data_IF_619974405516
#
_entry.id   IF_619974405516
#
_cell.length_a   1.000
_cell.length_b   1.000
_cell.length_c   1.000
_cell.angle_alpha   90.00
_cell.angle_beta   90.00
_cell.angle_gamma   90.00
#
_symmetry.space_group_name_H-M   'P 1'
#
loop_
_entity.id
_entity.type
_entity.pdbx_description
1 polymer ?
#
# COMPACT_ATOMS: atom_id res chain seq x y z
N UNK A 1 16.95 -19.26 21.13
CA UNK A 1 16.10 -17.83 20.95
C UNK A 1 17.07 -16.30 20.21
N UNK A 2 17.73 -16.93 19.00
CA UNK A 2 18.63 -16.53 18.55
C UNK A 2 18.67 -16.22 17.19
N UNK A 3 17.52 -16.01 16.47
CA UNK A 3 17.45 -16.03 15.47
C UNK A 3 16.81 -14.16 14.81
N UNK A 4 16.04 -13.89 15.74
CA UNK A 4 15.44 -12.76 16.05
C UNK A 4 16.35 -11.20 16.14
N UNK A 5 17.60 -11.71 16.67
CA UNK A 5 18.43 -10.48 16.79
C UNK A 5 19.49 -9.97 15.72
N UNK A 6 19.78 -10.89 14.71
CA UNK A 6 20.72 -10.39 13.38
C UNK A 6 19.92 -9.88 12.26
N UNK A 7 18.79 -10.05 12.25
CA UNK A 7 18.01 -8.97 11.38
C UNK A 7 17.99 -7.26 11.36
N UNK A 8 17.92 -7.40 13.41
CA UNK A 8 17.93 -6.00 13.51
C UNK A 8 19.25 -4.87 13.47
N UNK A 9 20.44 -5.20 13.05
CA UNK A 9 21.70 -4.49 12.62
C UNK A 9 21.89 -4.07 11.16
N UNK A 10 20.86 -4.07 10.56
CA UNK A 10 20.78 -3.44 9.25
C UNK A 10 19.69 -3.32 9.01
N UNK A 11 18.83 -2.92 9.52
CA UNK A 11 16.70 -2.92 9.16
C UNK A 11 16.83 -1.49 8.84
N UNK A 12 15.95 -0.80 7.88
CA UNK A 12 14.82 0.26 8.02
C UNK A 12 14.08 -0.39 8.94
N UNK A 13 13.45 1.07 9.28
CA UNK A 13 12.39 1.14 11.09
C UNK A 13 11.65 0.12 11.42
N UNK A 14 11.75 -0.17 12.28
CA UNK A 14 11.23 -1.58 12.95
C UNK A 14 9.48 -1.64 12.46
N UNK A 15 8.84 -2.82 12.87
CA UNK A 15 7.74 -3.64 12.56
C UNK A 15 6.70 -2.53 13.58
N UNK A 16 7.25 -2.60 14.71
CA UNK A 16 6.65 -1.94 15.54
C UNK A 16 6.47 -0.03 15.28
N UNK A 17 7.73 0.73 14.97
CA UNK A 17 8.00 2.40 14.94
C UNK A 17 6.91 2.19 13.37
N UNK A 18 6.91 1.51 12.44
CA UNK A 18 5.65 1.51 11.26
C UNK A 18 4.71 1.29 11.65
N UNK A 19 4.29 0.33 12.55
CA UNK A 19 2.91 0.45 13.09
C UNK A 19 2.15 1.57 13.45
N UNK A 20 3.39 2.00 14.90
CA UNK A 20 2.89 3.26 15.12
C UNK A 20 2.71 4.43 14.07
N UNK A 21 3.37 4.77 13.25
CA UNK A 21 3.51 5.62 12.22
C UNK A 21 2.29 5.81 11.59
N UNK A 22 1.95 4.13 11.06
CA UNK A 22 0.52 3.91 9.99
C UNK A 22 -0.56 4.09 10.92
N UNK A 23 -0.57 3.96 12.18
CA UNK A 23 -1.49 4.15 13.12
C UNK A 23 -2.02 5.91 13.19
N UNK A 24 -0.51 6.47 13.37
CA UNK A 24 -0.75 7.99 13.42
C UNK A 24 -1.55 8.81 12.28
N UNK A 25 -1.11 8.21 11.02
CA UNK A 25 -1.42 8.98 10.01
C UNK A 25 -2.49 8.30 9.02
N UNK A 26 -3.69 7.31 10.62
CA UNK A 26 -5.10 7.48 9.97
C UNK A 26 -5.41 6.19 9.92
N UNK A 27 -4.41 5.11 10.03
CA UNK A 27 -4.73 3.70 9.45
C UNK A 27 -5.36 2.79 10.64
N UNK A 28 -6.59 2.08 10.46
CA UNK A 28 -6.88 1.35 11.35
C UNK A 28 -6.00 0.41 11.80
N UNK A 29 -5.76 -0.79 12.82
CA UNK A 29 -4.86 -1.42 13.52
C UNK A 29 -4.86 -2.26 12.49
N UNK A 30 -6.43 -2.97 11.89
CA UNK A 30 -6.68 -4.10 11.70
C UNK A 30 -5.94 -3.76 9.61
N UNK A 31 -6.09 -2.45 9.03
CA UNK A 31 -5.54 -1.97 7.95
C UNK A 31 -3.95 -2.02 7.57
N UNK A 32 -3.31 -1.28 9.27
CA UNK A 32 -1.93 -1.53 9.65
C UNK A 32 -1.04 -2.90 9.36
N UNK A 33 -2.08 -3.72 9.99
CA UNK A 33 -1.36 -5.24 10.12
C UNK A 33 -1.74 -5.59 8.66
N UNK A 34 -2.31 -5.47 8.14
CA UNK A 34 -2.55 -6.45 6.74
C UNK A 34 -1.86 -5.95 5.64
N UNK A 35 -1.06 -4.50 5.51
CA UNK A 35 0.08 -4.23 4.71
C UNK A 35 1.03 -4.33 5.55
N UNK A 36 1.00 -4.41 6.57
CA UNK A 36 2.54 -4.89 7.50
C UNK A 36 3.24 -6.36 7.34
N UNK A 37 1.98 -7.08 7.38
CA UNK A 37 1.99 -8.87 7.47
C UNK A 37 2.73 -9.45 6.05
N UNK A 38 2.89 -8.45 5.18
CA UNK A 38 3.74 -8.63 4.38
C UNK A 38 5.08 -7.66 3.70
N UNK A 39 6.25 -7.99 4.19
CA UNK A 39 7.39 -7.12 3.57
C UNK A 39 6.93 -6.44 2.28
N UNK A 40 6.63 -7.07 1.33
CA UNK A 40 6.78 -6.67 -0.13
C UNK A 40 5.14 -5.81 -0.40
N UNK A 41 4.48 -5.98 0.65
CA UNK A 41 3.26 -5.05 0.58
C UNK A 41 3.75 -3.64 0.74
N UNK A 42 4.50 -3.62 2.51
CA UNK A 42 4.75 -2.84 3.34
C UNK A 42 5.96 -1.64 2.41
N UNK A 43 6.92 -2.17 1.66
CA UNK A 43 7.47 -1.99 0.69
C UNK A 43 6.96 -1.31 -0.58
N UNK A 44 5.79 -1.85 -0.90
CA UNK A 44 4.70 -1.24 -2.27
C UNK A 44 4.56 0.04 -1.59
N UNK A 45 4.06 0.05 -0.39
CA UNK A 45 2.90 1.26 0.34
C UNK A 45 3.73 2.22 0.70
N UNK A 46 5.03 1.80 1.23
CA UNK A 46 6.23 3.15 1.26
C UNK A 46 6.41 3.51 -0.04
N UNK A 47 6.43 3.37 -0.88
CA UNK A 47 7.14 4.01 -2.07
C UNK A 47 5.75 4.77 -2.76
N UNK A 48 4.76 4.52 -2.46
CA UNK A 48 3.80 5.58 -2.60
C UNK A 48 3.63 6.72 -1.74
N UNK A 49 3.97 6.66 -0.24
CA UNK A 49 3.52 7.21 0.46
C UNK A 49 4.00 8.97 0.04
N UNK A 50 4.94 8.79 -0.39
CA UNK A 50 5.59 10.11 -0.78
C UNK A 50 4.58 11.01 -1.58
N UNK A 51 3.52 10.26 -2.92
CA UNK A 51 2.97 10.93 -3.40
C UNK A 51 1.19 11.64 -2.80
N UNK A 52 0.97 10.73 -2.15
CA UNK A 52 -1.08 10.83 -1.16
C UNK A 52 -0.73 11.89 -0.35
N UNK A 53 -1.84 12.62 -0.02
CA UNK A 53 -1.94 13.73 1.58
C UNK A 53 -3.23 12.34 2.46
N UNK A 54 -2.96 11.58 1.91
CA UNK A 54 -4.00 10.77 2.58
C UNK A 54 -3.49 9.37 2.69
N UNK A 55 -2.65 8.72 3.80
CA UNK A 55 -2.18 7.38 4.05
C UNK A 55 -3.62 6.43 4.01
N UNK A 56 -4.67 6.93 4.01
CA UNK A 56 -5.88 6.02 4.43
C UNK A 56 -6.18 5.43 3.34
N UNK A 57 -6.29 6.54 2.30
CA UNK A 57 -7.00 6.36 1.08
C UNK A 57 -5.95 5.37 -0.12
N UNK A 58 -4.58 5.49 0.46
CA UNK A 58 -4.08 5.07 -0.28
C UNK A 58 -3.69 3.19 0.22
N UNK A 59 -3.55 3.20 1.58
CA UNK A 59 -4.27 1.59 1.94
C UNK A 59 -5.28 1.35 1.79
N UNK A 60 -6.35 2.00 1.61
CA UNK A 60 -7.58 1.29 1.01
C UNK A 60 -7.59 0.96 -0.33
N UNK A 61 -6.89 1.32 -1.17
CA UNK A 61 -6.92 0.72 -2.44
C UNK A 61 -5.84 0.12 -2.81
N UNK A 62 -4.76 -0.44 -1.96
CA UNK A 62 -3.83 -1.63 -1.48
C UNK A 62 -4.53 -2.50 -0.89
N UNK A 63 -5.94 -2.78 -0.20
CA UNK A 63 -6.32 -3.68 0.90
C UNK A 63 -7.55 -4.02 -0.28
N UNK A 64 -8.07 -2.86 -0.75
CA UNK A 64 -9.32 -3.19 -1.37
C UNK A 64 -9.14 -3.81 -3.20
N UNK A 65 -8.50 -2.43 -4.02
CA UNK A 65 -8.44 -2.86 -4.93
C UNK A 65 -7.16 -3.84 -5.38
N UNK A 66 -6.29 -3.70 -5.30
CA UNK A 66 -4.67 -4.31 -5.99
C UNK A 66 -4.98 -5.94 -4.57
N UNK A 67 -5.47 -5.96 -3.71
CA UNK A 67 -5.20 -7.20 -2.89
C UNK A 67 -6.63 -8.32 -4.55
N UNK A 68 -7.87 -7.73 -4.36
CA UNK A 68 -8.65 -8.11 -5.36
C UNK A 68 -8.50 -8.67 -6.37
N UNK A 69 -7.21 -7.49 -6.91
CA UNK A 69 -6.47 -7.75 -8.22
C UNK A 69 -5.78 -9.12 -8.52
N UNK A 70 -4.81 -9.07 -7.37
CA UNK A 70 -3.69 -9.69 -7.15
C UNK A 70 -4.61 -11.13 -6.58
N UNK A 71 -5.23 -11.31 -6.05
CA UNK A 71 -6.26 -12.26 -5.77
C UNK A 71 -6.83 -13.20 -6.88
N UNK A 72 -7.46 -12.59 -7.47
CA UNK A 72 -7.84 -12.69 -9.26
C UNK A 72 -7.34 -13.29 -10.03
N UNK A 73 -6.15 -12.81 -10.01
CA UNK A 73 -5.09 -13.53 -11.28
C UNK A 73 -4.20 -14.47 -10.38
N UNK A 74 -4.21 -14.36 -8.86
CA UNK A 74 -3.15 -15.79 -8.25
C UNK A 74 -1.85 -15.12 -8.51
N UNK A 75 -1.79 -13.49 -8.53
CA UNK A 75 -0.17 -13.01 -8.99
C UNK A 75 0.27 -12.15 -6.99
N UNK A 76 1.61 -12.26 -7.02
CA UNK A 76 1.96 -11.46 -5.61
C UNK A 76 2.15 -10.25 -6.11
N UNK A 77 2.18 -9.35 -5.17
CA UNK A 77 2.43 -7.69 -4.72
C UNK A 77 3.98 -7.54 -5.79
N UNK A 78 4.86 -8.35 -5.94
CA UNK A 78 6.23 -8.16 -6.61
C UNK A 78 5.91 -8.78 -8.25
N UNK A 79 4.85 -9.23 -8.63
CA UNK A 79 4.25 -9.36 -9.70
C UNK A 79 3.89 -8.08 -10.56
N UNK A 80 3.43 -7.28 -9.84
CA UNK A 80 2.45 -6.35 -10.16
C UNK A 80 3.76 -5.52 -10.95
N UNK A 81 3.32 -5.22 -12.17
CA UNK A 81 3.68 -4.22 -12.88
C UNK A 81 3.49 -2.58 -12.98
N UNK A 82 2.54 -2.38 -11.84
CA UNK A 82 1.81 -0.89 -11.35
C UNK A 82 2.55 -0.67 -10.89
N UNK A 83 3.67 0.38 -10.79
CA UNK A 83 4.54 1.29 -9.93
C UNK A 83 3.08 1.51 -9.12
N UNK A 84 4.59 1.75 -7.78
CA UNK A 84 3.19 2.10 -6.44
C UNK A 84 3.23 3.78 -6.51
N UNK A 85 4.03 4.61 -7.04
CA UNK A 85 4.41 6.13 -7.35
C UNK A 85 3.05 6.30 -8.59
N UNK A 86 2.37 5.47 -9.40
CA UNK A 86 1.64 5.52 -10.10
C UNK A 86 0.27 5.21 -9.36
N UNK A 87 0.29 4.06 -8.97
CA UNK A 87 -0.71 4.10 -7.80
C UNK A 87 -1.58 5.30 -6.91
N UNK A 88 -0.17 5.88 -6.17
CA UNK A 88 -0.47 7.20 -5.73
C UNK A 88 -1.29 8.37 -6.43
N UNK A 89 -0.31 8.69 -7.80
CA UNK A 89 -0.60 9.66 -8.36
C UNK A 89 -2.60 9.33 -8.91
N UNK A 90 -3.06 8.24 -8.77
CA UNK A 90 -4.64 7.83 -9.18
C UNK A 90 -5.09 8.42 -7.92
N UNK A 91 -4.47 7.69 -6.64
CA UNK A 91 -5.03 8.25 -5.19
C UNK A 91 -5.22 9.74 -5.19
N UNK A 92 -4.22 10.43 -5.14
CA UNK A 92 -4.13 11.65 -4.83
C UNK A 92 -4.88 12.82 -6.18
N UNK A 93 -5.86 12.05 -7.22
CA UNK A 93 -7.02 12.70 -7.86
C UNK A 93 -7.76 12.56 -7.46
N UNK A 94 -8.28 11.48 -6.35
CA UNK A 94 -9.39 11.13 -5.56
C UNK A 94 -9.41 12.57 -4.54
N UNK A 95 -7.96 12.72 -4.07
CA UNK A 95 -8.02 13.12 -2.64
C UNK A 95 -8.37 14.84 -2.93
N UNK A 96 -7.88 15.35 -4.37
CA UNK A 96 -8.19 16.36 -4.56
C UNK A 96 -9.41 16.74 -5.19
N UNK A 97 -10.30 16.20 -4.57
CA UNK A 97 -11.74 16.43 -5.22
C UNK A 97 -11.89 16.05 -6.82
N UNK A 98 -11.20 15.58 -7.95
CA UNK A 98 -10.89 15.63 -9.09
C UNK A 98 -11.72 14.50 -9.69
N UNK A 99 -11.86 13.41 -8.86
CA UNK A 99 -12.54 12.01 -9.12
C UNK A 99 -12.89 11.72 -7.81
N UNK A 100 -14.40 10.54 -8.08
CA UNK A 100 -14.67 10.12 -7.08
C UNK A 100 -14.15 8.38 -7.00
N UNK A 101 -14.01 7.65 -6.28
CA UNK A 101 -13.66 6.32 -6.18
C UNK A 101 -13.59 5.72 -6.87
N UNK A 102 -15.10 5.59 -7.14
CA UNK A 102 -15.41 4.74 -8.31
C UNK A 102 -14.45 5.05 -10.15
N UNK A 103 -14.58 6.07 -10.08
CA UNK A 103 -13.52 6.81 -11.32
C UNK A 103 -12.41 6.24 -11.28
N UNK A 104 -11.62 6.78 -9.95
CA UNK A 104 -10.33 5.96 -9.80
C UNK A 104 -10.04 4.79 -9.94
N UNK A 105 -10.71 3.54 -9.36
CA UNK A 105 -10.89 2.15 -9.33
C UNK A 105 -10.72 1.87 -11.28
N UNK A 106 -12.17 2.03 -11.70
CA UNK A 106 -12.02 2.22 -13.10
C UNK A 106 -10.81 2.04 -14.09
N UNK A 107 -10.03 3.42 -13.54
CA UNK A 107 -8.72 3.82 -13.93
C UNK A 107 -7.81 2.73 -13.81
N UNK A 108 -7.82 2.36 -12.47
CA UNK A 108 -6.82 1.61 -12.33
C UNK A 108 -7.08 0.27 -12.57
N UNK A 109 -8.22 0.06 -12.71
CA UNK A 109 -8.54 -1.45 -13.80
C UNK A 109 -8.09 -1.57 -14.93
N UNK A 110 -8.16 -0.44 -15.86
CA UNK A 110 -7.87 -0.29 -17.20
C UNK A 110 -6.11 -0.26 -17.25
N UNK A 111 -5.11 0.06 -16.33
CA UNK A 111 -4.08 0.27 -16.13
C UNK A 111 -3.52 -0.90 -15.45
N UNK A 112 -4.06 -1.80 -14.85
CA UNK A 112 -3.93 -3.23 -14.93
C UNK A 112 -3.74 -4.38 -15.67
N UNK A 113 -4.67 -3.93 -16.76
CA UNK A 113 -5.13 -4.79 -17.71
C UNK A 113 -3.99 -4.35 -19.25
N UNK A 114 -3.07 -3.39 -18.90
CA UNK A 114 -2.20 -2.90 -19.99
C UNK A 114 -0.71 -3.66 -19.51
#
# INVERSE_FOLDING_TARGET
>A
MEFVKKAIDTCPELYDEKMERYLKGGLSKTDAEIILSNPDMASYFEKGMNKVKNCKDFANFMIVEINSYLNKNGLKITDLKLKAETLAEIVLKQETGGLSHKQCADILATVLLE
#
